data_IF_132952315124
#
_entry.id   IF_132952315124
#
_cell.length_a   1.000
_cell.length_b   1.000
_cell.length_c   1.000
_cell.angle_alpha   90.00
_cell.angle_beta   90.00
_cell.angle_gamma   90.00
#
_symmetry.space_group_name_H-M   'P 1'
#
loop_
_entity.id
_entity.type
_entity.pdbx_description
1 polymer ?
#
# COMPACT_ATOMS: atom_id res chain seq x y z
N UNK A 1 -37.06 13.97 -24.82
CA UNK A 1 -36.19 15.15 -23.54
C UNK A 1 -36.58 14.61 -22.12
N UNK A 2 -36.24 14.11 -21.46
CA UNK A 2 -36.27 14.28 -19.77
C UNK A 2 -35.70 13.11 -19.08
N UNK A 3 -34.40 12.97 -19.20
CA UNK A 3 -33.52 12.31 -18.72
C UNK A 3 -33.20 12.72 -17.07
N UNK A 4 -33.42 13.72 -16.37
CA UNK A 4 -33.99 14.05 -15.41
C UNK A 4 -34.69 13.31 -14.19
N UNK A 5 -34.89 11.95 -14.08
CA UNK A 5 -35.47 11.22 -13.52
C UNK A 5 -35.15 11.49 -11.66
N UNK A 6 -36.25 12.44 -11.24
CA UNK A 6 -35.84 13.17 -9.94
C UNK A 6 -35.24 11.81 -9.07
N UNK A 7 -34.05 11.63 -8.43
CA UNK A 7 -33.73 10.90 -7.72
C UNK A 7 -34.57 11.38 -5.89
N UNK A 8 -35.44 10.15 -5.64
CA UNK A 8 -35.95 10.31 -4.63
C UNK A 8 -35.03 10.73 -3.54
N UNK A 9 -34.41 11.77 -2.52
CA UNK A 9 -33.39 11.52 -1.50
C UNK A 9 -34.03 10.88 -0.30
N UNK A 10 -33.96 9.70 -0.53
CA UNK A 10 -33.79 8.86 0.60
C UNK A 10 -32.56 8.85 1.08
N UNK A 11 -32.79 9.94 2.49
CA UNK A 11 -31.96 10.01 3.83
C UNK A 11 -30.92 8.33 3.40
N UNK A 12 -29.73 8.22 3.17
CA UNK A 12 -29.36 7.15 2.86
C UNK A 12 -28.00 7.62 4.47
N UNK A 13 -28.71 6.76 5.72
CA UNK A 13 -28.03 6.47 6.42
C UNK A 13 -26.85 6.18 6.29
N UNK A 14 -25.38 6.45 5.85
CA UNK A 14 -24.49 5.60 5.92
C UNK A 14 -24.08 4.78 7.22
N UNK A 15 -24.36 3.57 7.38
CA UNK A 15 -23.89 2.75 8.20
C UNK A 15 -22.30 2.42 8.18
N UNK A 16 -21.96 2.95 9.08
CA UNK A 16 -20.15 2.46 9.30
C UNK A 16 -19.85 1.40 9.26
N UNK A 17 -20.63 0.14 9.36
CA UNK A 17 -20.76 -0.91 9.14
C UNK A 17 -20.79 -1.94 7.98
N UNK A 18 -20.78 -0.62 7.12
CA UNK A 18 -21.11 -1.13 5.54
C UNK A 18 -20.16 -1.12 4.51
N UNK A 19 -19.78 -2.18 3.99
CA UNK A 19 -19.00 -2.26 2.69
C UNK A 19 -18.79 -1.24 1.81
N UNK A 20 -19.93 -0.11 1.75
CA UNK A 20 -20.03 1.04 0.70
C UNK A 20 -18.55 2.50 1.46
N UNK A 21 -18.76 2.15 2.90
CA UNK A 21 -18.26 2.95 3.95
C UNK A 21 -16.21 2.36 3.58
N UNK A 22 -15.92 1.23 3.44
CA UNK A 22 -14.53 0.77 3.12
C UNK A 22 -14.16 0.94 1.32
N UNK A 23 -15.10 1.31 0.66
CA UNK A 23 -15.13 1.62 -0.83
C UNK A 23 -14.89 3.39 -0.60
N UNK A 24 -15.70 4.14 0.02
CA UNK A 24 -14.81 5.68 0.53
C UNK A 24 -13.91 5.58 0.29
N UNK A 25 -13.81 5.15 1.54
CA UNK A 25 -11.99 4.88 2.35
C UNK A 25 -11.21 4.93 1.82
N UNK A 26 -11.27 3.39 1.20
CA UNK A 26 -10.28 3.24 -0.04
C UNK A 26 -10.19 3.95 -1.14
N UNK A 27 -11.26 4.82 -1.45
CA UNK A 27 -11.35 5.80 -3.07
C UNK A 27 -10.72 7.18 -2.21
N UNK A 28 -10.79 7.39 -0.95
CA UNK A 28 -10.22 8.17 -0.35
C UNK A 28 -8.42 8.48 -0.12
N UNK A 29 -8.15 6.78 0.09
CA UNK A 29 -6.66 6.70 0.17
C UNK A 29 -6.09 7.12 -0.94
N UNK A 30 -6.77 6.28 -2.34
CA UNK A 30 -6.29 6.46 -3.56
C UNK A 30 -5.98 8.34 -4.02
N UNK A 31 -7.17 8.79 -3.85
CA UNK A 31 -7.48 10.16 -4.37
C UNK A 31 -5.89 10.87 -3.59
N UNK A 32 -5.71 10.47 -1.99
CA UNK A 32 -4.51 11.16 -1.15
C UNK A 32 -3.08 10.75 -1.83
N UNK A 33 -3.00 9.60 -2.28
CA UNK A 33 -2.04 8.91 -3.24
C UNK A 33 -1.67 9.82 -4.36
N UNK A 34 -2.52 10.06 -5.49
CA UNK A 34 -3.01 11.31 -6.35
C UNK A 34 -2.28 12.32 -6.12
N UNK A 35 -3.17 13.19 -5.06
CA UNK A 35 -2.52 14.64 -4.52
C UNK A 35 -0.92 14.71 -4.59
N UNK A 36 -0.69 13.83 -3.70
CA UNK A 36 0.48 13.62 -2.84
C UNK A 36 1.97 13.17 -4.18
N UNK A 37 1.59 12.37 -5.33
CA UNK A 37 2.50 12.44 -6.32
C UNK A 37 2.58 13.96 -7.06
N UNK A 38 1.24 14.30 -7.60
CA UNK A 38 1.14 15.48 -8.57
C UNK A 38 2.30 16.67 -7.59
N UNK A 39 1.60 16.78 -6.09
CA UNK A 39 2.69 18.17 -5.67
C UNK A 39 3.89 18.39 -5.47
N UNK A 40 4.28 16.24 -5.45
CA UNK A 40 6.02 15.77 -5.38
C UNK A 40 6.71 16.42 -6.60
N UNK A 41 5.66 16.16 -7.82
CA UNK A 41 6.07 16.10 -9.08
C UNK A 41 5.81 17.89 -9.68
N UNK A 42 4.77 18.52 -9.00
CA UNK A 42 4.84 20.02 -9.83
C UNK A 42 4.99 21.28 -9.06
N UNK A 43 5.47 20.43 -7.98
CA UNK A 43 6.00 21.81 -6.81
C UNK A 43 7.82 21.85 -7.01
N UNK A 44 8.68 21.16 -7.60
CA UNK A 44 10.10 21.44 -8.07
C UNK A 44 9.56 22.52 -9.30
N UNK A 45 8.91 22.06 -10.14
CA UNK A 45 8.54 22.62 -11.39
C UNK A 45 8.29 24.28 -11.36
N UNK A 46 7.16 24.40 -10.74
CA UNK A 46 7.38 25.52 -10.13
C UNK A 46 7.93 26.48 -9.33
N UNK A 47 8.50 25.67 -8.35
CA UNK A 47 9.74 26.70 -7.97
C UNK A 47 11.21 26.90 -9.02
N UNK A 48 11.68 25.88 -9.70
CA UNK A 48 12.18 26.45 -10.95
C UNK A 48 11.74 27.73 -11.61
N UNK A 49 10.50 27.93 -12.40
CA UNK A 49 9.72 28.90 -13.04
C UNK A 49 9.91 29.99 -12.20
N UNK A 50 9.75 30.28 -10.57
CA UNK A 50 9.60 31.28 -9.87
C UNK A 50 10.59 31.78 -9.32
N UNK A 51 11.69 30.68 -8.59
CA UNK A 51 12.50 31.58 -8.34
C UNK A 51 14.06 31.33 -8.96
N UNK A 52 14.26 30.66 -10.14
CA UNK A 52 15.22 29.77 -10.24
C UNK A 52 15.85 28.70 -9.86
N UNK A 53 15.39 28.14 -8.64
CA UNK A 53 15.96 27.41 -7.38
C UNK A 53 15.50 25.89 -8.27
N UNK A 54 16.49 25.07 -8.66
CA UNK A 54 16.47 23.84 -8.94
C UNK A 54 16.51 22.94 -7.52
N UNK A 55 15.11 22.37 -7.27
CA UNK A 55 14.72 21.13 -6.35
C UNK A 55 14.62 19.81 -6.90
N UNK A 56 14.43 18.70 -6.21
CA UNK A 56 14.14 17.37 -6.82
C UNK A 56 13.39 16.91 -5.23
N UNK A 57 12.32 16.44 -5.78
CA UNK A 57 12.20 16.03 -4.67
C UNK A 57 11.79 14.76 -4.40
N UNK A 58 12.84 14.15 -3.59
CA UNK A 58 13.40 12.33 -3.87
C UNK A 58 12.26 11.74 -2.69
N UNK A 59 13.49 10.24 -2.82
CA UNK A 59 12.45 8.61 -2.21
C UNK A 59 12.22 9.44 -1.01
N UNK A 60 13.15 9.81 0.21
CA UNK A 60 12.79 10.23 1.30
C UNK A 60 11.29 11.09 1.59
N UNK A 61 10.90 12.06 0.95
CA UNK A 61 9.54 12.92 0.88
C UNK A 61 8.54 11.34 0.49
N UNK A 62 8.30 10.71 -0.42
CA UNK A 62 7.25 9.98 -0.63
C UNK A 62 7.25 8.70 0.55
N UNK A 63 8.02 8.40 0.75
CA UNK A 63 8.31 7.57 2.17
C UNK A 63 7.90 8.45 3.57
N UNK A 64 8.39 9.42 3.75
CA UNK A 64 7.44 9.84 5.07
C UNK A 64 6.05 9.88 5.06
N UNK A 65 5.57 10.15 3.63
CA UNK A 65 4.29 10.57 3.50
C UNK A 65 3.10 9.62 3.03
N UNK A 66 3.95 8.35 1.79
CA UNK A 66 2.94 7.66 1.27
C UNK A 66 2.82 6.02 2.31
N UNK A 67 4.02 6.03 3.28
CA UNK A 67 3.97 4.09 4.02
C UNK A 67 3.37 4.82 4.81
N UNK A 68 3.18 5.67 5.98
CA UNK A 68 2.36 5.45 6.66
C UNK A 68 1.07 5.14 6.45
N UNK A 69 0.83 5.79 4.99
CA UNK A 69 -0.94 5.30 4.91
C UNK A 69 -1.09 4.01 4.00
N UNK A 70 0.04 2.97 3.67
CA UNK A 70 -0.48 2.02 3.30
C UNK A 70 -0.70 0.87 3.74
N UNK A 71 -0.30 0.91 5.03
CA UNK A 71 -0.42 -0.05 6.15
C UNK A 71 -2.42 0.22 6.27
N UNK A 72 -3.20 1.20 6.56
CA UNK A 72 -4.45 1.22 6.41
C UNK A 72 -5.31 1.05 5.49
N UNK A 73 -4.63 1.28 4.29
CA UNK A 73 -5.63 1.17 2.83
C UNK A 73 -5.30 -0.86 3.07
N UNK A 74 -3.63 -1.77 2.96
CA UNK A 74 -4.09 -2.50 2.91
C UNK A 74 -4.98 -3.39 3.59
N UNK A 75 -5.06 -2.83 5.03
CA UNK A 75 -5.70 -3.69 6.03
C UNK A 75 -7.33 -3.17 5.81
N UNK A 76 -7.74 -2.00 5.33
CA UNK A 76 -8.63 -1.79 4.84
C UNK A 76 -9.45 -3.03 3.45
N UNK A 77 -8.35 -3.17 2.51
CA UNK A 77 -8.87 -3.75 1.33
C UNK A 77 -8.87 -5.53 1.61
N UNK A 78 -8.44 -5.51 3.17
CA UNK A 78 -8.37 -7.25 3.36
C UNK A 78 -9.73 -7.38 4.74
N UNK A 79 -9.79 -6.12 5.17
CA UNK A 79 -10.95 -6.69 5.86
C UNK A 79 -12.95 -5.97 5.34
N UNK A 80 -12.78 -5.03 3.89
CA UNK A 80 -13.42 -4.68 3.67
C UNK A 80 -14.44 -5.73 2.85
N UNK A 81 -13.66 -6.38 1.86
CA UNK A 81 -14.50 -7.38 1.56
C UNK A 81 -15.86 -8.08 2.35
N UNK A 82 -15.36 -8.30 3.26
CA UNK A 82 -16.14 -9.13 4.82
C UNK A 82 -17.41 -8.48 4.98
N UNK A 83 -17.42 -7.49 4.51
CA UNK A 83 -18.50 -6.28 4.80
C UNK A 83 -19.44 -6.77 3.97
N UNK A 84 -21.03 -6.68 4.73
CA UNK A 84 -21.97 -6.59 3.31
C UNK A 84 -22.71 -5.24 3.19
N UNK A 85 -23.46 -5.21 1.82
CA UNK A 85 -24.07 -3.95 1.66
C UNK A 85 -24.92 -3.48 2.51
N UNK A 86 -25.08 -2.28 2.60
CA UNK A 86 -25.93 -1.65 3.53
C UNK A 86 -25.87 -1.75 5.23
N UNK A 87 -25.98 -3.02 5.53
CA UNK A 87 -25.79 -3.30 6.75
C UNK A 87 -25.18 -4.93 7.66
N UNK A 88 -24.02 -5.13 8.05
CA UNK A 88 -23.15 -6.09 8.80
C UNK A 88 -23.52 -6.43 9.69
N UNK A 89 -24.53 -7.14 10.00
CA UNK A 89 -24.94 -7.46 11.31
C UNK A 89 -24.05 -9.05 11.53
N UNK A 90 -23.54 -9.38 12.67
CA UNK A 90 -22.82 -10.83 12.37
C UNK A 90 -21.57 -10.77 11.65
N UNK A 91 -20.42 -10.21 11.46
CA UNK A 91 -19.69 -10.62 10.46
C UNK A 91 -18.49 -11.80 11.66
N UNK A 92 -18.14 -12.63 11.23
CA UNK A 92 -17.22 -13.28 12.04
C UNK A 92 -15.79 -12.90 11.98
N UNK A 93 -15.63 -12.06 13.06
CA UNK A 93 -14.35 -11.72 12.43
C UNK A 93 -12.97 -12.77 13.20
N UNK A 94 -13.64 -14.01 13.70
CA UNK A 94 -12.38 -15.15 14.19
C UNK A 94 -11.55 -15.53 12.77
N UNK A 95 -11.68 -15.50 11.88
CA UNK A 95 -11.03 -16.14 10.66
C UNK A 95 -10.43 -14.84 10.14
N UNK A 96 -10.33 -13.69 10.16
CA UNK A 96 -9.68 -12.49 9.86
C UNK A 96 -8.36 -12.34 10.83
N UNK A 97 -8.78 -12.38 12.16
CA UNK A 97 -8.24 -12.24 13.27
C UNK A 97 -6.99 -13.53 13.17
N UNK A 98 -7.36 -14.65 13.31
CA UNK A 98 -6.31 -16.08 12.99
C UNK A 98 -5.57 -15.76 11.88
N UNK A 99 -6.10 -15.12 10.89
CA UNK A 99 -5.19 -14.75 9.91
C UNK A 99 -4.01 -13.82 9.87
N UNK A 100 -4.27 -12.49 10.26
CA UNK A 100 -3.43 -11.80 11.08
C UNK A 100 -2.66 -12.00 12.20
N UNK A 101 -2.69 -12.76 12.96
CA UNK A 101 -1.48 -13.28 13.96
C UNK A 101 -1.08 -14.45 13.01
N UNK A 102 -1.43 -15.37 11.91
CA UNK A 102 -0.34 -15.88 11.48
C UNK A 102 0.75 -15.00 10.47
N UNK A 103 0.03 -14.35 9.95
CA UNK A 103 0.95 -13.01 9.03
C UNK A 103 1.75 -12.22 10.49
N UNK A 104 1.42 -12.20 11.16
CA UNK A 104 2.30 -11.53 12.49
C UNK A 104 3.81 -12.75 12.81
N UNK A 105 3.38 -13.71 12.63
CA UNK A 105 3.79 -14.75 13.21
C UNK A 105 5.08 -15.09 11.84
N UNK A 106 4.47 -14.95 10.96
CA UNK A 106 5.54 -15.29 9.42
C UNK A 106 6.41 -13.89 9.04
N UNK A 107 5.76 -12.66 9.74
CA UNK A 107 6.64 -11.94 9.79
C UNK A 107 8.04 -11.66 11.02
N UNK A 108 7.77 -12.45 11.72
CA UNK A 108 8.46 -12.29 13.31
C UNK A 108 9.96 -13.74 13.08
N UNK A 109 9.30 -14.67 12.18
CA UNK A 109 10.20 -15.51 11.35
C UNK A 109 10.95 -14.43 10.45
N UNK A 110 10.65 -13.66 9.44
CA UNK A 110 11.42 -13.56 8.60
C UNK A 110 12.18 -12.68 9.25
N UNK A 111 11.76 -11.43 10.18
CA UNK A 111 12.71 -10.70 10.85
C UNK A 111 13.57 -11.30 11.67
N UNK A 112 13.51 -12.49 12.29
CA UNK A 112 14.91 -13.23 13.29
C UNK A 112 15.70 -13.91 11.99
N UNK A 113 15.30 -14.44 10.45
CA UNK A 113 16.62 -14.52 9.87
C UNK A 113 17.35 -13.25 9.23
N UNK A 114 16.48 -12.44 9.25
CA UNK A 114 16.87 -11.46 8.41
C UNK A 114 17.36 -10.08 8.76
N UNK A 115 17.10 -9.89 10.25
CA UNK A 115 18.54 -9.05 11.01
C UNK A 115 17.99 -7.46 11.25
N UNK A 116 18.05 -6.65 10.30
CA UNK A 116 17.65 -5.18 10.26
C UNK A 116 16.62 -4.68 9.26
N UNK A 117 15.20 -4.63 10.19
CA UNK A 117 13.99 -3.78 9.57
C UNK A 117 13.63 -2.47 10.29
N UNK A 118 13.25 -1.57 9.71
CA UNK A 118 12.42 -0.22 10.22
C UNK A 118 10.87 -0.82 10.66
N UNK A 119 10.71 -0.10 11.55
CA UNK A 119 9.58 -0.54 12.91
C UNK A 119 8.57 -0.37 11.34
N UNK A 120 8.46 0.85 10.36
CA UNK A 120 7.53 1.24 9.93
C UNK A 120 7.63 -0.02 8.34
N UNK A 121 8.78 -0.67 8.15
CA UNK A 121 8.76 -1.82 7.02
C UNK A 121 8.29 -2.97 7.44
N UNK A 122 8.46 -3.47 8.66
CA UNK A 122 7.46 -4.29 9.91
C UNK A 122 6.47 -4.41 9.14
N UNK A 123 5.78 -3.15 9.53
CA UNK A 123 4.18 -3.07 9.93
C UNK A 123 3.86 -3.27 8.85
N UNK A 124 4.27 -2.53 7.39
CA UNK A 124 4.08 -3.20 5.88
C UNK A 124 4.26 -4.11 5.36
N UNK A 125 4.99 -5.24 6.02
CA UNK A 125 5.18 -6.29 5.50
C UNK A 125 4.10 -7.73 6.45
N UNK A 126 3.63 -7.25 7.65
CA UNK A 126 2.51 -8.09 8.33
C UNK A 126 1.57 -7.28 7.69
N UNK A 127 1.45 -5.96 7.32
CA UNK A 127 -0.11 -5.69 6.25
C UNK A 127 -0.02 -6.33 5.15
N UNK A 128 0.67 -6.69 4.17
CA UNK A 128 0.96 -7.17 3.23
C UNK A 128 0.38 -8.79 3.02
N UNK A 129 1.52 -9.54 4.07
CA UNK A 129 1.65 -10.78 4.31
C UNK A 129 -0.31 -10.74 4.41
N UNK A 130 -0.66 -10.11 5.49
CA UNK A 130 -2.32 -10.45 6.33
C UNK A 130 -2.56 -10.66 4.80
N UNK A 131 -3.15 -9.80 4.04
CA UNK A 131 -3.94 -9.57 2.95
C UNK A 131 -3.77 -10.69 1.97
N UNK A 132 -2.47 -11.16 1.54
CA UNK A 132 -1.82 -12.60 1.04
C UNK A 132 -2.47 -13.42 1.49
N UNK A 133 -2.59 -13.68 2.88
CA UNK A 133 -2.71 -15.16 3.38
C UNK A 133 -4.52 -14.92 3.34
N UNK A 134 -5.40 -13.68 3.57
CA UNK A 134 -6.56 -13.60 3.50
C UNK A 134 -7.02 -13.92 1.97
N UNK A 135 -6.30 -13.64 1.13
CA UNK A 135 -6.62 -14.25 -0.39
C UNK A 135 -6.64 -15.45 -1.04
N UNK A 136 -5.52 -15.87 -0.09
CA UNK A 136 -5.34 -17.55 -0.09
C UNK A 136 -6.64 -17.89 0.82
N UNK A 137 -7.14 -17.77 1.79
CA UNK A 137 -8.39 -18.22 1.88
C UNK A 137 -9.81 -18.03 1.37
N UNK A 138 -9.54 -17.16 0.70
CA UNK A 138 -11.12 -16.68 0.07
C UNK A 138 -11.14 -17.70 -0.64
N UNK A 139 -9.73 -18.07 -1.64
CA UNK A 139 -9.99 -18.68 -2.88
C UNK A 139 -10.07 -20.72 -1.78
N UNK A 140 -9.47 -20.77 -1.10
CA UNK A 140 -9.85 -21.94 -0.11
C UNK A 140 -11.35 -22.12 0.11
N UNK A 141 -11.75 -21.39 0.31
CA UNK A 141 -13.25 -20.79 1.01
C UNK A 141 -14.23 -20.90 -0.14
N UNK A 142 -14.24 -20.30 -1.11
CA UNK A 142 -14.54 -20.29 -2.32
C UNK A 142 -14.77 -21.75 -3.21
N UNK A 143 -13.81 -22.57 -3.02
CA UNK A 143 -13.69 -23.93 -4.15
C UNK A 143 -14.67 -25.00 -2.68
N UNK A 144 -14.14 -24.43 -1.62
CA UNK A 144 -15.06 -25.59 -0.52
C UNK A 144 -16.49 -25.31 -0.38
N UNK A 145 -17.15 -24.49 -0.97
CA UNK A 145 -17.95 -24.08 -0.94
C UNK A 145 -18.71 -24.09 -1.95
N UNK A 146 -18.89 -24.23 -2.99
CA UNK A 146 -18.99 -24.14 -4.38
C UNK A 146 -19.55 -22.94 -4.66
N UNK A 147 -19.03 -21.27 -3.95
CA UNK A 147 -19.62 -20.41 -4.31
C UNK A 147 -18.76 -19.73 -5.58
N UNK A 148 -19.62 -18.70 -5.86
CA UNK A 148 -18.87 -18.16 -7.19
C UNK A 148 -17.92 -17.48 -6.70
N UNK A 149 -16.61 -17.81 -7.61
CA UNK A 149 -15.46 -17.23 -7.67
C UNK A 149 -15.35 -15.51 -7.88
N UNK A 150 -14.81 -14.82 -7.13
CA UNK A 150 -15.06 -13.65 -7.23
C UNK A 150 -12.92 -13.21 -7.39
N UNK A 151 -12.68 -13.87 -8.79
CA UNK A 151 -11.58 -13.71 -9.56
C UNK A 151 -11.27 -12.31 -9.71
N UNK A 152 -11.57 -11.34 -10.14
CA UNK A 152 -11.02 -10.14 -10.27
C UNK A 152 -10.67 -9.36 -8.98
N UNK A 153 -11.70 -9.41 -7.94
CA UNK A 153 -11.25 -9.01 -6.24
C UNK A 153 -9.91 -9.57 -6.25
N UNK A 154 -9.81 -10.68 -6.19
CA UNK A 154 -9.01 -11.58 -5.53
C UNK A 154 -7.84 -11.45 -6.07
N UNK A 155 -7.46 -11.30 -7.37
CA UNK A 155 -6.14 -11.09 -8.17
C UNK A 155 -5.58 -9.93 -7.99
N UNK A 156 -6.55 -8.83 -7.93
CA UNK A 156 -6.57 -7.55 -7.60
C UNK A 156 -5.90 -7.37 -6.23
N UNK A 157 -6.18 -7.90 -5.62
CA UNK A 157 -5.85 -7.40 -3.88
C UNK A 157 -4.45 -8.51 -3.94
N UNK A 158 -4.47 -9.48 -4.30
CA UNK A 158 -3.09 -10.74 -4.57
C UNK A 158 -2.21 -9.50 -4.95
N UNK A 159 -1.96 -9.43 -6.00
CA UNK A 159 -1.01 -8.63 -7.05
C UNK A 159 -0.96 -7.20 -6.22
N UNK A 160 -1.61 -6.30 -5.41
CA UNK A 160 -1.16 -5.45 -4.96
C UNK A 160 -0.43 -5.44 -3.71
N UNK A 161 -0.90 -6.88 -3.17
CA UNK A 161 -0.12 -7.30 -1.75
C UNK A 161 0.76 -7.71 -1.98
N UNK A 162 0.96 -8.32 -3.33
CA UNK A 162 2.86 -8.86 -3.65
C UNK A 162 3.59 -7.34 -3.94
N UNK A 163 2.68 -6.42 -4.33
CA UNK A 163 3.73 -5.42 -5.31
C UNK A 163 4.21 -4.43 -3.96
N UNK A 164 3.15 -4.36 -2.74
CA UNK A 164 4.15 -4.00 -2.14
C UNK A 164 5.03 -4.87 -1.21
N UNK A 165 4.83 -5.84 -1.12
CA UNK A 165 5.55 -6.71 -0.51
C UNK A 165 6.76 -6.53 -0.75
N UNK A 166 6.80 -6.93 -2.61
CA UNK A 166 8.59 -6.55 -3.44
C UNK A 166 9.20 -5.25 -3.16
N UNK A 167 7.71 -4.09 -3.35
CA UNK A 167 8.61 -2.51 -3.25
C UNK A 167 9.24 -2.71 -1.63
N UNK A 168 9.00 -3.21 -0.57
CA UNK A 168 9.39 -3.71 0.82
C UNK A 168 10.91 -3.88 0.68
N UNK A 169 10.32 -5.19 0.28
CA UNK A 169 12.01 -6.30 -0.22
C UNK A 169 12.84 -5.04 -0.86
N UNK A 170 12.42 -4.78 -1.87
CA UNK A 170 13.71 -3.91 -2.34
C UNK A 170 13.87 -2.35 -1.99
N UNK A 171 13.31 -2.03 -1.25
CA UNK A 171 13.58 -0.84 -0.30
C UNK A 171 14.59 -1.05 0.76
N UNK A 172 14.21 -2.20 1.20
CA UNK A 172 15.36 -2.84 2.49
C UNK A 172 16.72 -3.12 1.80
N UNK A 173 16.90 -3.68 0.42
CA UNK A 173 18.36 -4.04 0.04
C UNK A 173 18.65 -2.94 -0.81
N UNK A 174 18.08 -2.24 -1.06
CA UNK A 174 18.72 -0.95 -1.95
C UNK A 174 19.16 -0.23 -1.23
N UNK A 175 20.76 0.15 -1.27
CA UNK A 175 21.50 1.01 -0.67
C UNK A 175 21.89 2.73 -1.83
N UNK A 176 20.90 3.29 -1.81
CA UNK A 176 21.57 4.55 -1.83
C UNK A 176 21.85 5.17 -1.44
N UNK A 177 23.45 5.66 -2.00
CA UNK A 177 24.35 6.42 -1.40
C UNK A 177 25.02 8.09 -2.21
N UNK A 178 24.51 9.13 -1.71
CA UNK A 178 24.68 9.79 -2.59
C UNK A 178 25.88 11.11 -2.19
N UNK A 179 26.83 11.15 -3.40
CA UNK A 179 28.17 11.73 -2.99
C UNK A 179 28.66 12.49 -4.62
N UNK A 180 29.27 13.34 -3.80
CA UNK A 180 30.05 14.41 -4.89
C UNK A 180 31.39 13.85 -5.42
N UNK A 181 31.54 13.31 -6.49
CA UNK A 181 33.23 13.09 -6.82
C UNK A 181 33.43 14.10 -7.85
N UNK A 182 34.88 14.61 -7.68
CA UNK A 182 35.56 15.57 -8.85
C UNK A 182 35.90 14.57 -9.87
N UNK A 183 36.35 15.32 -10.93
CA UNK A 183 37.11 14.23 -12.07
C UNK A 183 38.62 13.96 -11.30
N UNK A 184 38.53 12.38 -11.47
CA UNK A 184 40.02 11.75 -11.12
C UNK A 184 39.62 11.37 -10.35
N UNK A 185 38.71 11.50 -9.15
CA UNK A 185 38.42 10.80 -7.60
C UNK A 185 37.76 9.66 -8.14
N UNK A 186 38.52 8.51 -6.99
CA UNK A 186 37.65 7.46 -6.59
C UNK A 186 37.26 7.27 -5.47
N UNK A 187 35.72 6.59 -5.32
CA UNK A 187 35.48 6.48 -3.99
C UNK A 187 34.55 4.69 -4.09
N UNK A 188 35.30 4.04 -2.36
CA UNK A 188 34.76 2.84 -2.62
C UNK A 188 33.43 3.06 -1.96
N UNK A 189 32.39 2.32 -2.84
CA UNK A 189 30.91 2.25 -1.97
C UNK A 189 30.94 0.52 -1.76
N UNK A 190 31.14 -0.44 -0.71
CA UNK A 190 30.69 -2.00 -0.29
C UNK A 190 32.20 -2.68 -1.36
N UNK A 191 31.69 -3.11 -2.10
CA UNK A 191 31.82 -3.91 -2.45
C UNK A 191 32.66 -3.51 -3.97
N UNK A 192 32.33 -1.93 -4.53
CA UNK A 192 32.38 -1.43 -5.81
C UNK A 192 33.08 -0.62 -6.19
N UNK A 193 33.98 -0.18 -6.42
CA UNK A 193 34.98 1.07 -6.47
C UNK A 193 34.41 2.04 -8.08
N UNK A 194 34.34 3.43 -7.78
CA UNK A 194 33.63 4.08 -8.25
C UNK A 194 34.30 5.20 -9.21
N UNK A 195 34.91 5.20 -10.14
CA UNK A 195 35.83 5.94 -11.16
C UNK A 195 35.14 7.08 -11.70
N UNK A 196 35.17 8.64 -11.17
CA UNK A 196 35.17 9.31 -11.99
C UNK A 196 35.79 9.42 -13.67
N UNK A 197 35.86 9.01 -14.60
CA UNK A 197 36.67 9.25 -15.92
C UNK A 197 35.92 10.81 -16.18
N UNK A 198 36.49 11.15 -17.14
CA UNK A 198 35.97 12.48 -18.09
C UNK A 198 35.36 12.29 -18.55
#
# INVERSE_FOLDING_TARGET
ISFFKKCKKESYNLNLKSREVFILANNWFMAFFLVTVLIGMLYPIFLDVITDVKISVGPPFYNIVIIPLVVPLLFLMTVGPQFKWINSQNIKFYKTIFTFFGAVIINLFIYYFFETYSILTNLIFIVAIFLILHCFLDVKQSMYKKKKFEYPRIISHLGFGLLVLFIGINHQYSLEVDFNLKVGENKKVNNYEIYFEN
#
